data_IF_799362810972
#
_entry.id   IF_799362810972
#
_cell.length_a   1.000
_cell.length_b   1.000
_cell.length_c   1.000
_cell.angle_alpha   90.00
_cell.angle_beta   90.00
_cell.angle_gamma   90.00
#
_symmetry.space_group_name_H-M   'P 1'
#
loop_
_entity.id
_entity.type
_entity.pdbx_description
1 polymer ?
#
# COMPACT_ATOMS: atom_id res chain seq x y z
N UNK A 1 -71.05 -38.24 7.62
CA UNK A 1 -69.94 -39.35 7.94
C UNK A 1 -69.86 -39.16 6.48
N UNK A 2 -68.59 -39.36 6.24
CA UNK A 2 -67.50 -39.28 5.65
C UNK A 2 -68.11 -39.70 4.25
N UNK A 3 -68.05 -38.40 2.76
CA UNK A 3 -67.69 -39.02 1.45
C UNK A 3 -66.35 -38.61 1.07
N UNK A 4 -65.96 -39.76 0.37
CA UNK A 4 -64.31 -39.68 -0.39
C UNK A 4 -64.67 -39.59 -1.59
N UNK A 5 -64.30 -38.81 -2.72
CA UNK A 5 -63.97 -39.14 -3.68
C UNK A 5 -64.76 -38.25 -5.14
N UNK A 6 -63.90 -37.19 -5.64
CA UNK A 6 -63.15 -37.29 -7.66
C UNK A 6 -63.98 -36.25 -8.38
N UNK A 7 -63.44 -35.74 -9.02
CA UNK A 7 -63.99 -34.91 -10.19
C UNK A 7 -64.10 -32.96 -9.79
N UNK A 8 -63.04 -32.63 -11.19
CA UNK A 8 -62.78 -32.60 -12.06
C UNK A 8 -61.95 -31.52 -12.73
N UNK A 9 -60.55 -31.54 -13.31
CA UNK A 9 -59.93 -30.34 -14.14
C UNK A 9 -60.54 -29.15 -14.31
N UNK A 10 -60.00 -27.70 -13.34
CA UNK A 10 -59.46 -26.73 -15.01
C UNK A 10 -57.80 -26.46 -14.66
N UNK A 11 -57.28 -26.71 -15.35
CA UNK A 11 -55.82 -26.39 -15.67
C UNK A 11 -55.95 -24.32 -15.59
N UNK A 12 -55.17 -23.77 -14.87
CA UNK A 12 -54.54 -22.86 -15.21
C UNK A 12 -53.56 -21.89 -14.22
N UNK A 13 -52.08 -22.32 -14.76
CA UNK A 13 -51.41 -21.16 -14.41
C UNK A 13 -50.97 -20.42 -13.05
N UNK A 14 -50.82 -20.69 -12.13
CA UNK A 14 -49.17 -19.76 -11.62
C UNK A 14 -48.17 -20.45 -11.08
N UNK A 15 -47.62 -20.23 -12.02
CA UNK A 15 -45.81 -20.78 -11.85
C UNK A 15 -45.00 -19.33 -11.39
N UNK A 16 -43.85 -19.62 -10.18
CA UNK A 16 -43.14 -18.62 -9.94
C UNK A 16 -43.20 -18.01 -8.98
N UNK A 17 -42.58 -17.97 -8.01
CA UNK A 17 -41.87 -16.92 -7.16
C UNK A 17 -41.94 -17.24 -5.57
N UNK A 18 -41.50 -18.55 -5.25
CA UNK A 18 -41.07 -18.74 -3.81
C UNK A 18 -39.93 -19.70 -3.58
N UNK A 19 -38.80 -19.33 -3.97
CA UNK A 19 -37.77 -19.91 -3.72
C UNK A 19 -36.33 -19.63 -4.10
N UNK A 20 -36.51 -18.12 -4.57
CA UNK A 20 -35.32 -17.36 -4.31
C UNK A 20 -35.21 -16.35 -3.49
N UNK A 21 -34.70 -16.92 -1.97
CA UNK A 21 -34.50 -15.86 -0.86
C UNK A 21 -33.74 -16.83 0.10
N UNK A 22 -32.46 -17.58 -0.28
CA UNK A 22 -32.11 -17.65 0.92
C UNK A 22 -30.31 -18.38 0.11
N UNK A 23 -30.29 -17.67 -1.04
CA UNK A 23 -29.17 -17.79 -1.44
C UNK A 23 -28.09 -16.18 -0.63
N UNK A 24 -27.60 -17.18 0.66
CA UNK A 24 -26.32 -15.94 1.46
C UNK A 24 -25.36 -15.42 0.10
N UNK A 25 -25.73 -14.44 0.23
CA UNK A 25 -24.56 -14.17 -0.75
C UNK A 25 -23.27 -14.37 0.35
N UNK A 26 -22.66 -15.31 0.36
CA UNK A 26 -21.31 -15.70 0.54
C UNK A 26 -21.04 -15.11 -1.08
N UNK A 27 -20.44 -14.07 -0.71
CA UNK A 27 -19.38 -13.56 -1.79
C UNK A 27 -18.82 -14.09 -2.87
N UNK A 28 -18.92 -13.61 -4.25
CA UNK A 28 -18.74 -14.00 -5.06
C UNK A 28 -16.88 -14.21 -5.72
N UNK A 29 -16.17 -14.92 -4.33
CA UNK A 29 -15.10 -15.18 -4.59
C UNK A 29 -14.73 -16.29 -4.82
N UNK A 30 -15.19 -17.31 -6.11
CA UNK A 30 -14.74 -18.46 -6.85
C UNK A 30 -13.28 -18.18 -7.80
N UNK A 31 -12.60 -17.68 -7.09
CA UNK A 31 -11.64 -16.52 -7.67
C UNK A 31 -10.79 -17.67 -8.66
N UNK A 32 -11.31 -17.01 -10.17
CA UNK A 32 -10.84 -17.71 -11.28
C UNK A 32 -8.96 -17.78 -11.38
N UNK A 33 -8.80 -19.05 -12.03
CA UNK A 33 -7.23 -18.72 -11.58
C UNK A 33 -6.78 -17.21 -12.49
N UNK A 34 -5.96 -16.76 -11.64
CA UNK A 34 -5.14 -15.35 -12.15
C UNK A 34 -3.92 -15.85 -13.20
N UNK A 35 -4.21 -15.57 -14.28
CA UNK A 35 -2.94 -15.40 -15.02
C UNK A 35 -1.71 -14.99 -15.08
N UNK A 36 -2.06 -13.70 -14.14
CA UNK A 36 -0.83 -12.58 -14.43
C UNK A 36 -0.88 -11.86 -12.99
N UNK A 37 0.00 -10.96 -12.69
CA UNK A 37 -0.41 -10.25 -11.33
C UNK A 37 0.23 -9.01 -11.81
N UNK A 38 -0.56 -7.95 -11.85
CA UNK A 38 -0.10 -6.44 -12.00
C UNK A 38 0.45 -6.07 -11.07
N UNK A 39 1.61 -5.55 -11.16
CA UNK A 39 1.86 -5.19 -9.70
C UNK A 39 1.91 -3.64 -10.02
N UNK A 40 1.11 -3.18 -8.86
CA UNK A 40 0.74 -1.33 -9.34
C UNK A 40 2.37 -1.26 -7.71
N UNK A 41 2.93 -1.62 -7.10
CA UNK A 41 3.55 -1.32 -6.14
C UNK A 41 4.24 -2.50 -5.81
N UNK A 42 5.90 -1.85 -5.33
CA UNK A 42 6.93 -3.29 -4.61
C UNK A 42 7.29 -1.88 -3.74
N UNK A 43 7.36 -2.16 -2.49
CA UNK A 43 7.79 -0.71 -1.00
C UNK A 43 8.30 -1.42 -0.13
N UNK A 44 9.33 -0.91 0.58
CA UNK A 44 10.18 -1.73 1.95
C UNK A 44 10.15 -0.96 2.92
N UNK A 45 10.36 -1.05 4.02
CA UNK A 45 10.09 -0.29 5.53
C UNK A 45 11.81 0.40 5.40
N UNK A 46 12.57 -0.27 4.80
CA UNK A 46 13.93 0.45 4.42
C UNK A 46 14.50 -0.20 2.96
N UNK A 47 15.82 0.55 2.87
CA UNK A 47 16.45 0.15 1.30
C UNK A 47 17.71 0.07 1.63
N UNK A 48 18.66 -0.45 1.54
CA UNK A 48 20.31 -0.12 1.61
C UNK A 48 20.61 0.35 0.25
N UNK A 49 21.35 1.75 0.45
CA UNK A 49 21.45 2.42 -0.75
C UNK A 49 23.00 2.55 -0.58
N UNK A 50 23.54 1.91 -1.61
CA UNK A 50 25.30 2.59 -1.87
C UNK A 50 25.37 2.16 -3.01
N UNK A 51 26.45 2.81 -3.79
CA UNK A 51 27.16 2.89 -5.37
C UNK A 51 28.46 1.72 -5.31
N UNK A 52 28.45 0.35 -5.45
CA UNK A 52 29.00 0.01 -6.05
C UNK A 52 29.46 -0.17 -7.39
N UNK A 53 30.40 0.34 -8.02
CA UNK A 53 31.27 0.07 -9.04
C UNK A 53 30.29 0.74 -10.01
N UNK A 54 30.55 1.93 -11.25
CA UNK A 54 29.77 2.79 -12.12
C UNK A 54 28.46 2.77 -11.83
N UNK A 55 28.11 2.98 -10.93
CA UNK A 55 26.89 3.24 -9.90
C UNK A 55 25.67 1.58 -10.68
N UNK A 56 26.55 0.67 -10.67
CA UNK A 56 25.41 -0.21 -10.94
C UNK A 56 24.53 -1.03 -9.75
N UNK A 57 25.05 -0.90 -8.73
CA UNK A 57 24.61 -1.66 -7.68
C UNK A 57 23.73 -1.08 -7.09
N UNK A 58 21.72 -1.16 -6.88
CA UNK A 58 20.73 -0.25 -6.19
C UNK A 58 20.34 -1.91 -5.21
N UNK A 59 19.62 -1.83 -3.97
CA UNK A 59 18.88 -3.08 -3.46
C UNK A 59 17.64 -2.27 -3.32
N UNK A 60 16.66 -1.81 -4.59
CA UNK A 60 15.70 -1.08 -4.54
C UNK A 60 14.83 -2.74 -4.52
N UNK A 61 13.25 -2.25 -3.40
CA UNK A 61 12.62 -3.66 -3.09
C UNK A 61 11.94 -4.31 -4.20
N UNK A 62 11.94 -3.78 -5.59
CA UNK A 62 11.55 -4.00 -7.45
C UNK A 62 12.31 -5.28 -7.51
N UNK A 63 13.38 -5.29 -7.03
CA UNK A 63 14.41 -6.29 -7.50
C UNK A 63 13.71 -7.89 -7.44
N UNK A 64 12.54 -7.92 -6.33
CA UNK A 64 12.66 -9.30 -5.60
C UNK A 64 11.84 -9.65 -6.69
N UNK A 65 11.41 -9.03 -7.97
CA UNK A 65 10.24 -9.78 -8.96
C UNK A 65 11.20 -9.63 -10.12
N UNK A 66 12.35 -9.11 -10.58
CA UNK A 66 12.48 -9.42 -11.81
C UNK A 66 13.78 -10.53 -12.36
N UNK A 67 13.32 -11.90 -11.40
CA UNK A 67 14.01 -12.93 -12.30
C UNK A 67 15.16 -13.02 -12.65
N UNK A 68 16.39 -11.79 -11.75
CA UNK A 68 17.92 -12.20 -11.78
C UNK A 68 18.48 -12.07 -10.35
N UNK A 69 18.67 -13.45 -10.16
CA UNK A 69 19.17 -13.67 -8.84
C UNK A 69 20.87 -13.24 -8.40
N UNK A 70 21.18 -12.12 -9.78
CA UNK A 70 22.11 -11.04 -9.52
C UNK A 70 21.75 -9.70 -8.37
N UNK A 71 20.79 -9.54 -8.73
CA UNK A 71 19.57 -8.55 -7.99
C UNK A 71 18.93 -8.74 -7.04
N UNK A 72 19.22 -7.96 -5.72
CA UNK A 72 18.55 -8.25 -4.89
C UNK A 72 17.16 -7.10 -3.82
N UNK A 73 16.39 -6.74 -3.30
CA UNK A 73 16.45 -6.12 -1.92
C UNK A 73 17.19 -6.19 -0.66
N UNK A 74 17.73 -5.24 -0.52
CA UNK A 74 18.78 -5.48 1.04
C UNK A 74 17.87 -4.33 1.81
N UNK A 75 17.41 -4.71 3.51
CA UNK A 75 17.19 -4.31 4.14
C UNK A 75 18.58 -2.65 4.69
N UNK A 76 18.31 -2.06 5.35
CA UNK A 76 18.75 -0.98 5.97
C UNK A 76 18.46 -0.13 7.34
N UNK A 77 18.70 -1.54 8.31
CA UNK A 77 18.63 -1.19 9.24
C UNK A 77 19.83 -1.23 9.90
N UNK A 78 19.98 0.53 10.49
CA UNK A 78 21.26 1.24 11.05
C UNK A 78 21.64 0.32 11.89
N UNK A 79 21.30 -0.69 13.27
CA UNK A 79 22.34 -0.79 13.81
C UNK A 79 21.38 -2.64 14.05
N UNK A 80 21.33 -3.16 12.75
CA UNK A 80 20.74 -4.42 13.37
C UNK A 80 20.35 -5.54 12.00
N UNK A 81 20.12 -6.80 12.49
CA UNK A 81 19.89 -7.72 10.76
C UNK A 81 18.88 -7.60 10.15
N UNK A 82 17.77 -6.59 10.25
CA UNK A 82 17.10 -6.20 9.43
C UNK A 82 15.88 -7.00 9.86
N UNK A 83 15.44 -7.52 11.21
CA UNK A 83 14.52 -7.99 11.99
C UNK A 83 13.31 -7.12 12.00
N UNK A 84 12.37 -7.22 11.40
CA UNK A 84 11.12 -6.24 11.58
C UNK A 84 11.26 -5.59 10.51
N UNK A 85 12.27 -5.70 9.30
CA UNK A 85 11.94 -4.75 7.98
C UNK A 85 11.26 -5.74 7.07
N UNK A 86 10.65 -5.03 6.22
CA UNK A 86 9.54 -6.31 5.26
C UNK A 86 9.49 -5.38 3.93
N UNK A 87 9.42 -6.36 3.25
CA UNK A 87 8.50 -5.38 1.77
C UNK A 87 7.04 -6.18 1.44
N UNK A 88 6.29 -5.09 0.97
CA UNK A 88 5.05 -5.13 0.26
C UNK A 88 4.96 -5.31 -0.81
N UNK A 89 4.10 -5.92 -1.62
CA UNK A 89 4.20 -5.90 -2.81
C UNK A 89 2.29 -5.95 -3.31
N UNK A 90 2.00 -4.59 -3.82
CA UNK A 90 0.76 -4.09 -4.33
C UNK A 90 0.28 -4.69 -5.18
N UNK A 91 -0.87 -5.44 -5.52
CA UNK A 91 -1.51 -5.75 -6.89
C UNK A 91 -2.36 -4.86 -7.45
N UNK A 92 -2.78 -4.55 -8.38
CA UNK A 92 -3.63 -3.66 -9.12
C UNK A 92 -4.71 -4.21 -8.81
N UNK A 93 -5.43 -5.65 -9.34
CA UNK A 93 -6.77 -6.36 -8.93
C UNK A 93 -6.01 -7.83 -7.39
N UNK A 94 -6.93 -7.92 -6.75
CA UNK A 94 -6.46 -9.39 -6.08
C UNK A 94 -5.74 -10.56 -7.14
N UNK A 95 -5.33 -11.30 -6.60
CA UNK A 95 -4.34 -12.25 -6.92
C UNK A 95 -4.50 -13.40 -6.72
N UNK A 96 -5.18 -14.64 -6.92
CA UNK A 96 -5.22 -16.00 -6.53
C UNK A 96 -3.81 -16.60 -6.64
N UNK A 97 -3.59 -17.84 -5.64
CA UNK A 97 -2.14 -18.47 -5.55
C UNK A 97 -2.09 -19.72 -4.75
N UNK A 98 -1.65 -20.60 -5.11
CA UNK A 98 -1.63 -21.74 -3.81
C UNK A 98 -0.49 -22.06 -3.78
N UNK A 99 0.98 -21.35 -4.07
CA UNK A 99 2.44 -21.19 -3.53
C UNK A 99 3.20 -20.06 -3.57
N UNK A 100 3.77 -19.42 -2.92
CA UNK A 100 5.02 -18.56 -2.83
C UNK A 100 5.92 -18.95 -3.10
N UNK A 101 6.86 -18.92 -3.87
CA UNK A 101 8.49 -19.66 -3.83
C UNK A 101 9.75 -18.07 -4.24
N UNK A 102 10.14 -18.16 -3.04
CA UNK A 102 11.32 -17.12 -2.87
C UNK A 102 12.78 -17.54 -2.68
N UNK A 103 13.74 -16.81 -3.09
CA UNK A 103 15.34 -16.58 -2.91
C UNK A 103 15.58 -15.80 -1.97
N UNK A 104 16.33 -16.85 -0.84
CA UNK A 104 16.61 -16.10 0.33
C UNK A 104 17.89 -15.65 0.34
N UNK A 105 18.37 -14.96 0.64
CA UNK A 105 19.29 -14.13 0.84
C UNK A 105 19.81 -13.64 -0.96
N UNK A 106 21.30 -12.96 -0.41
CA UNK A 106 21.70 -12.54 -2.07
C UNK A 106 22.19 -13.87 -2.49
N UNK A 107 21.71 -14.86 -3.06
CA UNK A 107 22.18 -15.90 -3.84
C UNK A 107 22.60 -15.58 -5.09
N UNK A 108 24.38 -14.89 -4.89
CA UNK A 108 24.98 -14.67 -6.18
C UNK A 108 26.37 -14.50 -5.80
N UNK A 109 27.08 -15.74 -6.38
CA UNK A 109 28.63 -15.44 -6.18
C UNK A 109 28.68 -16.03 -4.60
N UNK A 110 29.37 -15.56 -3.74
CA UNK A 110 30.17 -15.54 -2.45
C UNK A 110 29.10 -14.44 -1.77
N UNK A 111 28.20 -14.16 -2.17
CA UNK A 111 27.61 -13.18 -0.96
C UNK A 111 26.32 -13.72 -0.18
N UNK A 112 26.11 -15.10 -0.88
CA UNK A 112 25.11 -15.55 -0.04
C UNK A 112 25.66 -15.72 1.46
N UNK A 113 26.67 -16.43 1.51
CA UNK A 113 27.29 -16.89 2.82
C UNK A 113 27.75 -15.42 3.82
N UNK A 114 28.39 -14.23 2.85
CA UNK A 114 28.91 -13.08 3.64
C UNK A 114 27.68 -12.42 4.39
N UNK A 115 26.15 -12.47 3.61
CA UNK A 115 25.72 -11.34 4.44
C UNK A 115 24.48 -12.42 4.92
N UNK A 116 23.47 -11.86 5.68
CA UNK A 116 22.44 -12.21 6.36
C UNK A 116 21.59 -13.20 5.45
N UNK A 117 20.81 -14.19 5.98
CA UNK A 117 20.11 -14.80 4.78
C UNK A 117 18.80 -14.67 5.97
N UNK A 118 17.08 -14.78 5.43
CA UNK A 118 16.10 -14.69 6.41
C UNK A 118 15.85 -16.23 6.89
N UNK A 119 15.51 -16.11 7.92
CA UNK A 119 15.32 -17.64 9.02
C UNK A 119 13.81 -17.76 8.73
N UNK A 120 13.24 -16.27 9.05
CA UNK A 120 11.77 -16.74 9.51
C UNK A 120 11.36 -15.92 8.71
N UNK A 121 9.77 -15.72 8.29
CA UNK A 121 9.56 -14.31 7.84
C UNK A 121 7.68 -14.74 8.48
N UNK A 122 6.85 -13.45 8.59
CA UNK A 122 5.74 -13.14 9.13
C UNK A 122 4.96 -12.65 7.05
N UNK A 123 4.51 -13.63 7.04
CA UNK A 123 3.64 -13.46 5.52
C UNK A 123 2.04 -13.22 5.81
N UNK A 124 1.45 -11.70 5.63
CA UNK A 124 0.60 -11.42 5.79
C UNK A 124 0.08 -11.22 4.65
N UNK A 125 -1.43 -11.49 4.11
CA UNK A 125 -1.84 -11.26 2.92
C UNK A 125 -3.51 -10.77 3.16
N UNK A 126 -3.77 -9.49 2.04
CA UNK A 126 -5.15 -8.61 2.63
C UNK A 126 -5.39 -9.00 0.96
N UNK A 127 -6.86 -8.72 1.11
CA UNK A 127 -7.86 -8.62 -0.06
C UNK A 127 -9.06 -8.32 0.50
N UNK A 128 -9.56 -7.04 0.29
CA UNK A 128 -10.82 -6.62 0.76
C UNK A 128 -11.16 -7.05 1.93
N UNK A 129 -12.31 -7.48 2.70
CA UNK A 129 -11.82 -8.25 3.98
C UNK A 129 -11.51 -9.39 4.21
N UNK A 130 -10.90 -9.97 3.06
CA UNK A 130 -9.60 -11.52 3.36
C UNK A 130 -8.96 -10.82 4.24
N UNK A 131 -8.30 -11.57 5.10
CA UNK A 131 -6.78 -11.14 5.77
C UNK A 131 -6.23 -12.25 6.40
N UNK A 132 -5.54 -13.06 6.01
CA UNK A 132 -4.31 -14.20 6.80
C UNK A 132 -3.00 -13.52 7.13
N UNK A 133 -2.57 -13.68 8.02
CA UNK A 133 -1.18 -14.28 8.52
C UNK A 133 -0.44 -15.21 9.36
N UNK A 134 0.67 -15.54 8.84
CA UNK A 134 1.01 -17.20 9.19
C UNK A 134 2.84 -16.71 9.17
N UNK A 135 3.20 -17.36 10.20
CA UNK A 135 5.24 -17.10 9.99
C UNK A 135 5.12 -18.55 9.45
N UNK A 136 6.67 -18.23 8.63
CA UNK A 136 7.10 -19.74 8.04
C UNK A 136 8.62 -19.10 8.45
N UNK A 137 9.39 -20.62 8.70
CA UNK A 137 10.73 -20.52 8.17
C UNK A 137 11.44 -21.10 7.08
N UNK A 138 12.08 -20.20 6.56
CA UNK A 138 12.77 -20.81 5.51
C UNK A 138 14.00 -21.93 5.42
N UNK A 139 15.04 -22.66 4.73
CA UNK A 139 15.68 -23.13 4.91
C UNK A 139 17.17 -22.32 4.51
N UNK A 140 17.95 -22.82 5.35
CA UNK A 140 19.25 -22.06 4.87
C UNK A 140 20.09 -23.09 3.83
N UNK A 141 21.18 -22.42 3.33
CA UNK A 141 21.71 -23.23 2.44
C UNK A 141 21.20 -23.30 0.92
N UNK A 142 19.90 -23.01 0.44
CA UNK A 142 19.42 -22.79 -0.78
C UNK A 142 19.56 -21.94 -1.11
N UNK A 143 20.29 -21.97 -2.32
CA UNK A 143 20.57 -20.68 -3.56
C UNK A 143 19.78 -20.97 -4.71
N UNK A 144 18.56 -20.90 -4.41
CA UNK A 144 17.37 -21.09 -5.61
C UNK A 144 16.36 -20.84 -4.75
N UNK A 145 15.22 -21.22 -5.77
CA UNK A 145 13.51 -21.13 -5.03
C UNK A 145 13.22 -22.12 -4.14
N UNK A 146 12.55 -21.64 -3.04
CA UNK A 146 12.36 -22.46 -1.70
C UNK A 146 10.65 -22.01 -1.84
N UNK A 147 10.07 -23.01 -1.76
CA UNK A 147 8.49 -23.73 -1.78
C UNK A 147 8.16 -23.31 -0.69
N UNK A 148 6.96 -22.36 -0.76
CA UNK A 148 5.74 -22.09 0.54
C UNK A 148 4.99 -22.44 0.05
N UNK A 149 4.45 -23.73 0.55
CA UNK A 149 2.83 -24.29 -0.14
C UNK A 149 1.40 -23.85 0.76
N UNK A 150 0.30 -23.80 -0.21
CA UNK A 150 -0.55 -23.99 0.66
C UNK A 150 -1.33 -24.61 0.38
N UNK A 151 -2.05 -25.68 1.40
CA UNK A 151 -3.29 -26.20 1.92
C UNK A 151 -4.32 -26.04 0.67
N UNK A 152 -5.47 -24.62 0.48
CA UNK A 152 -5.69 -24.25 -0.24
C UNK A 152 -5.05 -22.79 -1.07
N UNK A 153 -5.91 -22.71 -1.75
CA UNK A 153 -5.57 -21.46 -2.72
C UNK A 153 -5.91 -19.99 -2.03
N UNK A 154 -4.95 -19.12 -1.97
CA UNK A 154 -4.53 -18.33 -1.26
C UNK A 154 -4.92 -17.00 -2.19
N UNK A 155 -5.61 -15.41 -1.85
CA UNK A 155 -5.78 -14.32 -2.38
C UNK A 155 -5.20 -12.99 -1.69
N UNK A 156 -4.81 -12.22 -2.27
CA UNK A 156 -3.91 -11.28 -1.92
C UNK A 156 -4.16 -10.48 -2.58
N UNK A 157 -4.89 -9.10 -2.82
CA UNK A 157 -4.29 -7.57 -3.06
C UNK A 157 -2.97 -7.27 -2.67
N UNK A 158 -2.96 -7.47 -1.34
CA UNK A 158 -1.52 -6.97 -0.59
C UNK A 158 -0.85 -8.46 -0.25
N UNK A 159 0.57 -8.53 -0.39
CA UNK A 159 1.59 -9.35 0.10
C UNK A 159 2.58 -8.88 0.52
N UNK A 160 2.48 -8.39 2.06
CA UNK A 160 3.78 -8.48 3.26
C UNK A 160 4.43 -9.42 3.80
N UNK A 161 5.90 -9.62 3.26
CA UNK A 161 6.60 -10.39 3.92
C UNK A 161 8.11 -9.61 4.65
N UNK A 162 7.16 -10.03 5.80
CA UNK A 162 8.19 -9.26 7.06
C UNK A 162 9.46 -10.27 7.91
N UNK A 163 10.21 -9.54 8.19
CA UNK A 163 11.66 -10.55 8.79
C UNK A 163 11.29 -11.07 9.67
N UNK A 164 11.61 -12.10 10.40
CA UNK A 164 11.26 -12.23 11.86
C UNK A 164 12.33 -12.28 12.57
N UNK A 165 13.03 -13.36 11.66
CA UNK A 165 14.32 -13.98 12.10
C UNK A 165 15.82 -13.54 11.01
N UNK A 166 16.81 -13.93 11.55
CA UNK A 166 17.86 -14.50 10.04
C UNK A 166 18.96 -15.15 10.69
N UNK A 167 19.45 -16.31 9.84
CA UNK A 167 20.80 -16.54 9.56
C UNK A 167 21.94 -16.09 9.49
N UNK A 168 22.90 -16.18 10.54
CA UNK A 168 23.69 -14.66 10.56
C UNK A 168 24.99 -15.32 9.60
N UNK A 169 25.18 -14.18 8.54
CA UNK A 169 26.22 -14.17 7.64
C UNK A 169 27.85 -14.03 8.28
N UNK A 170 28.74 -14.05 7.54
CA UNK A 170 30.08 -14.15 7.88
C UNK A 170 30.96 -12.93 7.87
N UNK A 171 30.09 -12.41 6.99
CA UNK A 171 31.00 -10.55 7.09
C UNK A 171 30.04 -9.45 7.22
N UNK A 172 28.59 -9.40 6.75
CA UNK A 172 27.84 -8.45 6.46
C UNK A 172 26.48 -8.45 7.16
N UNK A 173 26.04 -7.45 8.12
CA UNK A 173 25.05 -7.66 8.87
C UNK A 173 23.48 -7.27 7.98
N UNK A 174 23.47 -7.10 6.89
CA UNK A 174 22.80 -6.70 6.23
C UNK A 174 22.01 -8.36 5.61
N UNK A 175 20.31 -8.49 5.65
CA UNK A 175 19.91 -8.92 4.89
C UNK A 175 19.14 -8.78 3.79
N UNK A 176 18.91 -9.78 2.88
CA UNK A 176 18.87 -9.95 1.36
C UNK A 176 17.52 -11.26 1.45
N UNK A 177 16.61 -10.30 0.50
CA UNK A 177 15.42 -11.41 -0.42
C UNK A 177 16.02 -10.95 -1.74
N UNK A 178 16.61 -12.09 -2.68
CA UNK A 178 16.95 -12.37 -3.88
C UNK A 178 15.84 -12.25 -4.76
N UNK A 179 14.54 -12.99 -4.70
CA UNK A 179 13.40 -13.21 -5.46
C UNK A 179 12.25 -13.79 -5.44
N UNK A 180 11.03 -13.14 -5.54
CA UNK A 180 9.80 -13.92 -5.17
C UNK A 180 9.14 -13.95 -6.54
N UNK A 181 8.01 -15.43 -6.47
CA UNK A 181 7.13 -15.21 -7.55
C UNK A 181 5.66 -16.24 -6.73
N UNK A 182 4.90 -15.82 -7.42
CA UNK A 182 3.65 -16.48 -7.29
C UNK A 182 3.52 -18.31 -8.14
N UNK A 183 2.84 -19.10 -7.47
CA UNK A 183 2.48 -20.13 -8.28
C UNK A 183 1.16 -20.58 -7.89
N UNK A 184 0.76 -20.61 -9.17
CA UNK A 184 -0.65 -21.17 -9.39
C UNK A 184 -0.79 -23.06 -9.94
N UNK A 185 -0.89 -24.34 -8.92
CA UNK A 185 -1.03 -25.19 -9.52
C UNK A 185 0.24 -25.69 -10.02
N UNK A 186 1.16 -24.97 -9.63
CA UNK A 186 2.57 -25.21 -10.40
C UNK A 186 2.96 -24.80 -11.47
N UNK A 187 2.32 -23.74 -11.96
CA UNK A 187 2.69 -22.71 -12.89
C UNK A 187 2.79 -21.11 -12.47
N UNK A 188 4.02 -20.89 -12.81
CA UNK A 188 4.43 -19.63 -12.52
C UNK A 188 3.36 -18.35 -12.79
N UNK A 189 2.62 -16.98 -12.25
CA UNK A 189 1.89 -15.87 -12.57
C UNK A 189 3.13 -15.09 -12.97
N UNK A 190 3.00 -14.75 -14.23
CA UNK A 190 3.96 -13.51 -14.28
C UNK A 190 3.18 -12.18 -13.95
N UNK A 191 4.24 -11.47 -13.57
CA UNK A 191 4.47 -10.36 -12.75
C UNK A 191 4.44 -9.24 -14.03
N UNK A 192 3.28 -8.37 -14.40
CA UNK A 192 3.19 -7.16 -15.23
C UNK A 192 3.48 -5.94 -14.51
N UNK A 193 4.15 -4.40 -15.23
CA UNK A 193 4.30 -3.60 -14.47
C UNK A 193 6.24 -3.46 -14.43
N UNK A 194 6.92 -4.50 -13.65
CA UNK A 194 7.99 -4.26 -13.14
C UNK A 194 8.85 -3.54 -13.76
N UNK A 195 9.35 -3.68 -15.49
CA UNK A 195 10.24 -2.61 -15.95
C UNK A 195 9.65 -1.08 -15.33
N UNK A 196 8.83 -0.39 -15.93
CA UNK A 196 8.33 1.06 -14.93
C UNK A 196 8.96 0.95 -13.84
N UNK A 197 8.36 0.00 -13.24
CA UNK A 197 8.04 0.36 -11.13
C UNK A 197 10.49 0.28 -11.17
N UNK A 198 11.14 -0.40 -12.13
CA UNK A 198 11.98 -0.96 -11.78
C UNK A 198 12.93 0.34 -12.04
N UNK A 199 12.77 1.30 -13.15
CA UNK A 199 12.99 2.31 -13.52
C UNK A 199 12.72 3.58 -12.81
N UNK A 200 11.61 3.58 -11.87
CA UNK A 200 11.19 4.61 -11.19
C UNK A 200 12.23 4.78 -9.77
N UNK A 201 12.10 2.92 -9.02
CA UNK A 201 12.79 3.09 -7.78
C UNK A 201 14.21 3.44 -8.50
N UNK A 202 14.96 2.64 -9.20
CA UNK A 202 16.36 2.82 -9.41
C UNK A 202 16.87 4.61 -9.48
N UNK A 203 16.04 5.41 -10.00
CA UNK A 203 15.93 6.70 -10.27
C UNK A 203 15.88 7.05 -8.57
N UNK A 204 14.94 6.91 -7.94
CA UNK A 204 14.95 7.23 -6.44
C UNK A 204 16.08 6.99 -5.55
N UNK A 205 16.77 5.72 -5.46
CA UNK A 205 17.56 5.33 -5.37
C UNK A 205 18.90 5.77 -5.67
N UNK A 206 19.31 6.52 -6.96
CA UNK A 206 19.91 7.46 -7.24
C UNK A 206 19.73 8.83 -6.53
N UNK A 207 19.16 9.33 -6.10
CA UNK A 207 18.45 10.52 -5.55
C UNK A 207 19.09 10.15 -4.14
N UNK A 208 18.76 9.34 -3.44
CA UNK A 208 19.57 8.90 -1.84
C UNK A 208 20.39 9.07 -2.00
N UNK A 209 21.31 8.63 -3.47
CA UNK A 209 23.14 8.55 -3.00
C UNK A 209 23.71 9.58 -3.08
N UNK A 210 22.49 10.56 -3.84
CA UNK A 210 23.27 11.87 -4.28
C UNK A 210 23.48 12.61 -2.56
N UNK A 211 22.29 12.31 -1.86
CA UNK A 211 21.66 13.32 -1.51
C UNK A 211 21.74 12.57 0.64
N UNK A 212 22.04 13.49 1.55
CA UNK A 212 22.29 12.75 2.93
C UNK A 212 20.88 12.53 3.49
N UNK A 213 20.37 11.77 3.60
CA UNK A 213 19.01 11.21 4.56
C UNK A 213 18.96 12.58 5.64
N UNK A 214 19.37 13.17 6.07
CA UNK A 214 19.24 14.28 7.33
C UNK A 214 18.96 15.71 6.55
N UNK A 215 19.16 15.14 4.91
CA UNK A 215 19.22 16.84 4.07
C UNK A 215 18.33 16.79 3.51
N UNK A 216 17.43 15.05 3.24
CA UNK A 216 15.85 14.80 2.74
C UNK A 216 15.11 15.41 3.86
N UNK A 217 15.14 14.90 4.93
CA UNK A 217 14.35 15.24 6.27
C UNK A 217 13.97 16.77 6.54
N UNK A 218 14.94 17.59 6.20
CA UNK A 218 15.22 18.93 6.42
C UNK A 218 14.51 19.47 5.29
N UNK A 219 14.63 19.24 4.25
CA UNK A 219 13.91 19.73 2.84
C UNK A 219 12.45 19.43 3.10
N UNK A 220 12.18 17.94 3.38
CA UNK A 220 10.60 17.59 3.71
C UNK A 220 10.02 18.09 4.55
N UNK A 221 10.47 18.70 5.91
CA UNK A 221 9.73 19.11 7.15
C UNK A 221 9.58 21.02 6.54
N UNK A 222 10.92 21.44 5.41
CA UNK A 222 10.64 22.71 5.21
C UNK A 222 9.22 22.90 4.21
N UNK A 223 9.02 22.09 3.65
CA UNK A 223 7.83 21.91 2.61
C UNK A 223 6.52 22.63 3.68
N UNK A 224 6.78 22.31 4.69
CA UNK A 224 5.41 22.88 5.89
C UNK A 224 5.25 24.04 6.16
N UNK A 225 6.70 25.17 5.63
CA UNK A 225 6.92 26.54 6.02
C UNK A 225 6.73 26.64 7.76
N UNK A 226 5.63 27.78 8.01
CA UNK A 226 5.75 27.90 9.83
C UNK A 226 4.52 27.33 9.95
N UNK A 227 3.80 26.37 9.01
CA UNK A 227 2.33 25.59 9.52
C UNK A 227 3.13 24.27 9.96
N UNK A 228 1.99 23.31 10.68
CA UNK A 228 1.33 21.81 10.70
C UNK A 228 1.11 21.17 9.55
N UNK A 229 0.70 21.85 8.74
CA UNK A 229 0.12 21.02 8.28
C UNK A 229 0.47 21.26 6.81
N UNK A 230 0.38 20.09 5.43
CA UNK A 230 0.91 20.06 4.15
C UNK A 230 0.14 19.31 3.24
N UNK A 231 -0.24 20.78 2.32
CA UNK A 231 -1.60 20.29 1.20
C UNK A 231 -0.63 19.57 0.21
N UNK A 232 -0.59 18.67 -0.23
CA UNK A 232 -0.28 17.93 -1.52
C UNK A 232 -1.56 17.86 -2.47
N UNK A 233 -1.71 18.67 -3.87
CA UNK A 233 -2.81 18.15 -4.69
C UNK A 233 -1.96 17.84 -6.32
N UNK A 234 -2.37 16.37 -6.64
CA UNK A 234 -2.43 16.15 -7.95
C UNK A 234 -2.73 16.61 -8.62
N UNK A 235 -3.30 16.97 -10.15
CA UNK A 235 -3.47 17.12 -11.89
C UNK A 235 -4.76 16.86 -11.31
N UNK A 236 -5.66 15.43 -11.25
CA UNK A 236 -6.67 15.08 -10.61
C UNK A 236 -7.81 15.30 -9.62
N UNK A 237 -7.21 16.06 -8.77
CA UNK A 237 -7.79 16.78 -8.13
C UNK A 237 -7.71 15.70 -6.65
N UNK A 238 -6.84 14.58 -6.54
CA UNK A 238 -7.01 14.52 -5.37
C UNK A 238 -5.98 14.61 -4.63
N UNK A 239 -5.31 14.61 -3.38
CA UNK A 239 -4.67 15.04 -2.52
C UNK A 239 -4.53 14.63 -1.12
N UNK A 240 -3.40 14.73 -0.35
CA UNK A 240 -3.00 14.65 0.73
C UNK A 240 -2.85 15.40 1.67
N UNK A 241 -3.49 15.48 3.15
CA UNK A 241 -3.44 16.16 3.89
C UNK A 241 -1.92 15.84 4.56
N UNK A 242 -0.92 16.13 4.88
CA UNK A 242 0.15 15.57 6.13
C UNK A 242 0.15 16.40 7.39
N UNK A 243 0.14 16.21 8.55
CA UNK A 243 0.16 16.80 9.32
C UNK A 243 1.69 16.50 10.11
N UNK A 244 2.38 17.53 11.01
CA UNK A 244 3.30 17.49 11.84
C UNK A 244 3.11 18.03 13.17
N UNK A 245 3.29 17.14 14.36
CA UNK A 245 4.24 17.49 15.63
C UNK A 245 5.69 17.88 15.65
N UNK A 246 5.98 19.15 15.79
CA UNK A 246 7.40 19.26 16.31
C UNK A 246 8.44 18.72 14.65
N UNK A 247 8.99 17.58 15.20
CA UNK A 247 9.74 16.77 13.91
C UNK A 247 9.42 15.48 13.12
N UNK A 248 7.76 15.48 13.60
CA UNK A 248 7.43 14.10 13.21
C UNK A 248 6.05 14.19 12.80
N UNK A 249 5.95 13.32 11.93
CA UNK A 249 4.72 13.31 11.13
C UNK A 249 3.68 12.95 12.06
N UNK A 250 2.35 13.76 12.13
CA UNK A 250 1.49 12.92 13.04
C UNK A 250 0.68 12.16 12.12
N UNK A 251 0.03 12.76 11.01
CA UNK A 251 -1.33 11.76 10.48
C UNK A 251 -0.70 12.28 8.65
N UNK A 252 -1.43 11.44 8.02
CA UNK A 252 -1.30 11.81 6.78
C UNK A 252 -2.60 10.95 5.95
N UNK A 253 -3.51 12.21 5.60
CA UNK A 253 -4.88 11.47 5.05
C UNK A 253 -5.00 11.79 3.19
N UNK A 254 -5.89 10.82 3.10
CA UNK A 254 -6.19 11.12 1.48
C UNK A 254 -7.21 12.04 1.86
N UNK A 255 -7.61 13.18 1.11
CA UNK A 255 -8.41 14.23 0.35
C UNK A 255 -8.95 14.51 -1.17
N UNK A 256 -10.07 15.16 -1.29
CA UNK A 256 -10.12 15.60 -2.00
C UNK A 256 -9.93 16.89 -2.37
N UNK A 257 -9.25 18.08 -3.13
CA UNK A 257 -8.72 19.31 -3.30
C UNK A 257 -9.34 19.99 -3.86
N UNK A 258 -10.51 20.44 -4.05
CA UNK A 258 -11.18 21.11 -5.32
C UNK A 258 -10.43 22.98 -5.58
N UNK A 259 -10.68 23.80 -6.18
CA UNK A 259 -10.15 24.60 -7.00
C UNK A 259 -11.77 25.48 -6.32
N UNK A 260 -11.28 26.24 -6.00
CA UNK A 260 -12.24 27.53 -5.47
C UNK A 260 -13.08 27.84 -6.63
N UNK A 261 -14.60 27.36 -6.43
CA UNK A 261 -15.73 27.40 -7.26
C UNK A 261 -17.25 28.26 -6.58
N UNK A 262 -18.23 27.93 -6.85
CA UNK A 262 -19.42 28.40 -6.17
C UNK A 262 -19.59 27.53 -5.14
N UNK A 263 -20.38 28.13 -3.95
CA UNK A 263 -20.55 27.23 -2.68
C UNK A 263 -21.46 25.79 -3.55
N UNK A 264 -22.57 26.52 -4.41
CA UNK A 264 -23.46 25.31 -4.72
C UNK A 264 -22.52 24.42 -5.39
N UNK A 265 -21.84 24.57 -6.06
CA UNK A 265 -20.92 23.77 -6.94
C UNK A 265 -19.87 22.89 -6.08
N UNK A 266 -19.53 22.90 -4.97
CA UNK A 266 -18.73 22.10 -3.65
C UNK A 266 -19.71 21.81 -3.28
N UNK A 267 -20.65 21.90 -2.70
CA UNK A 267 -21.71 20.88 -2.04
C UNK A 267 -22.08 20.16 -3.05
N UNK A 268 -22.61 20.38 -4.19
CA UNK A 268 -22.91 19.45 -5.30
C UNK A 268 -22.05 18.01 -5.78
N UNK A 269 -20.37 18.77 -5.90
CA UNK A 269 -19.47 17.50 -5.75
C UNK A 269 -19.67 16.75 -4.32
N UNK A 270 -19.91 17.33 -3.29
CA UNK A 270 -19.97 16.64 -2.70
C UNK A 270 -21.06 15.56 -2.19
N UNK A 271 -22.20 16.31 -2.45
CA UNK A 271 -23.38 15.27 -2.18
C UNK A 271 -23.08 13.79 -3.36
N UNK A 272 -22.68 14.42 -4.49
CA UNK A 272 -22.38 13.56 -5.66
C UNK A 272 -21.67 12.03 -5.22
N UNK A 273 -20.78 12.53 -3.76
CA UNK A 273 -19.57 11.64 -3.77
C UNK A 273 -19.48 11.16 -2.15
N UNK A 274 -20.47 11.49 -1.35
CA UNK A 274 -20.56 11.53 0.15
C UNK A 274 -21.89 10.84 0.54
N UNK A 275 -22.97 11.26 -0.40
CA UNK A 275 -24.23 11.65 -0.14
C UNK A 275 -24.54 12.80 1.07
N UNK A 276 -25.62 13.22 0.93
CA UNK A 276 -26.20 14.07 1.90
C UNK A 276 -25.80 14.86 3.33
N UNK A 277 -25.14 13.87 3.90
CA UNK A 277 -24.95 13.52 5.68
C UNK A 277 -23.48 14.59 5.66
N UNK A 278 -23.56 15.44 6.10
CA UNK A 278 -22.27 16.36 6.54
C UNK A 278 -22.60 17.78 5.67
N UNK A 279 -23.76 17.81 4.27
CA UNK A 279 -23.70 18.51 3.30
C UNK A 279 -23.25 20.14 3.96
N UNK A 280 -24.58 20.48 4.83
CA UNK A 280 -24.83 21.19 5.56
C UNK A 280 -23.71 21.92 6.36
N UNK A 281 -23.34 20.93 6.64
CA UNK A 281 -21.71 21.62 7.75
C UNK A 281 -20.81 22.20 6.39
N UNK A 282 -20.54 21.34 5.51
CA UNK A 282 -19.74 22.10 4.57
C UNK A 282 -19.94 23.26 3.99
N UNK A 283 -21.24 23.12 3.17
CA UNK A 283 -22.18 24.79 3.47
C UNK A 283 -21.85 25.82 4.37
N UNK A 284 -22.18 25.63 5.56
CA UNK A 284 -21.99 25.95 6.76
C UNK A 284 -20.05 27.16 6.70
N UNK A 285 -19.34 26.06 6.48
CA UNK A 285 -18.23 26.51 6.77
C UNK A 285 -17.88 26.91 5.47
N UNK A 286 -18.20 26.70 3.49
CA UNK A 286 -17.94 28.00 3.09
C UNK A 286 -18.51 28.95 3.11
N UNK A 287 -19.59 29.21 3.62
CA UNK A 287 -20.46 30.61 4.36
C UNK A 287 -19.63 31.38 5.03
N UNK A 288 -19.06 30.68 6.42
CA UNK A 288 -18.23 31.71 6.94
C UNK A 288 -16.98 32.24 6.07
N UNK A 289 -16.42 32.02 4.87
CA UNK A 289 -15.39 32.34 3.87
C UNK A 289 -15.03 32.91 3.11
N UNK A 290 -14.54 34.01 3.12
CA UNK A 290 -15.02 35.01 1.21
C UNK A 290 -14.53 34.02 0.41
N UNK A 291 -14.89 34.09 -0.84
CA UNK A 291 -14.56 33.10 -1.89
C UNK A 291 -12.84 33.57 -2.55
N UNK A 292 -12.73 34.94 -2.22
CA UNK A 292 -11.41 35.65 -2.88
C UNK A 292 -10.59 35.25 -1.89
N UNK A 293 -10.66 34.75 -0.56
CA UNK A 293 -9.57 34.65 0.49
C UNK A 293 -8.56 33.04 0.29
N UNK A 294 -9.81 32.18 -0.86
CA UNK A 294 -8.84 30.98 -0.88
C UNK A 294 -9.06 30.47 -2.41
N UNK A 295 -7.82 29.83 -2.96
CA UNK A 295 -7.69 28.73 -4.07
C UNK A 295 -8.17 27.66 -4.04
N UNK A 296 -7.94 26.92 -3.09
CA UNK A 296 -8.54 25.85 -2.55
C UNK A 296 -9.39 25.15 -1.96
N UNK A 297 -10.01 24.61 -2.02
CA UNK A 297 -10.86 23.83 -0.96
C UNK A 297 -11.10 22.33 -0.54
N UNK A 298 -10.43 21.83 0.86
CA UNK A 298 -10.42 20.72 1.24
C UNK A 298 -11.83 19.84 1.35
N UNK A 299 -11.90 18.89 0.62
CA UNK A 299 -13.19 18.05 1.16
C UNK A 299 -12.26 16.42 1.80
N UNK A 300 -12.30 16.42 3.59
CA UNK A 300 -12.05 14.91 3.29
C UNK A 300 -13.28 14.43 4.45
N UNK A 301 -13.59 13.44 4.67
CA UNK A 301 -14.26 12.61 5.64
C UNK A 301 -12.95 12.24 7.17
N UNK A 302 -13.44 12.81 7.90
CA UNK A 302 -12.84 12.40 8.99
C UNK A 302 -13.30 11.49 9.73
N UNK A 303 -12.21 10.92 10.23
CA UNK A 303 -12.69 9.37 11.05
C UNK A 303 -12.03 8.97 12.49
N UNK A 304 -12.64 9.99 13.31
CA UNK A 304 -12.57 9.91 15.01
C UNK A 304 -12.62 9.10 15.33
N UNK A 305 -13.35 7.80 15.03
CA UNK A 305 -13.39 6.52 15.67
C UNK A 305 -12.99 5.69 15.29
N UNK A 306 -11.54 5.73 14.10
CA UNK A 306 -11.09 4.66 13.98
C UNK A 306 -9.53 4.47 15.26
N UNK A 307 -8.65 3.88 15.33
CA UNK A 307 -7.49 3.76 15.70
C UNK A 307 -6.57 4.51 14.80
N UNK A 308 -6.04 5.22 15.44
CA UNK A 308 -5.39 6.24 14.54
C UNK A 308 -3.91 5.56 14.13
N UNK A 309 -3.54 5.08 12.85
CA UNK A 309 -2.06 4.92 12.17
C UNK A 309 -1.14 5.83 12.96
N UNK A 310 0.79 5.54 13.11
CA UNK A 310 1.79 6.19 13.81
C UNK A 310 2.40 6.55 12.07
N UNK A 311 2.62 7.45 12.50
CA UNK A 311 3.80 7.73 10.89
C UNK A 311 4.90 7.72 11.56
N UNK A 312 5.79 7.39 10.60
CA UNK A 312 7.97 7.98 10.53
C UNK A 312 7.90 8.32 9.25
N UNK A 313 8.98 9.22 9.47
CA UNK A 313 9.66 9.99 8.30
C UNK A 313 10.96 8.97 8.17
N UNK A 314 10.90 7.92 6.66
CA UNK A 314 12.18 7.15 6.38
C UNK A 314 12.74 8.36 5.38
N UNK A 315 14.15 7.68 5.17
CA UNK A 315 14.78 8.38 3.99
C UNK A 315 14.00 8.06 2.65
N UNK A 316 13.34 9.21 1.83
CA UNK A 316 12.58 9.44 1.04
C UNK A 316 11.00 8.86 0.97
N UNK A 317 10.93 8.34 2.22
CA UNK A 317 9.55 7.47 2.32
C UNK A 317 8.77 7.96 3.66
N UNK A 318 7.24 7.82 3.61
CA UNK A 318 6.87 7.57 5.00
C UNK A 318 6.34 6.56 5.49
N UNK A 319 6.59 5.87 6.72
CA UNK A 319 6.18 4.99 6.83
C UNK A 319 4.96 4.91 7.51
N UNK A 320 3.53 3.99 7.74
CA UNK A 320 2.64 3.89 8.18
C UNK A 320 2.65 2.59 8.80
N UNK A 321 2.44 2.41 10.58
CA UNK A 321 2.22 1.65 11.18
C UNK A 321 0.86 1.78 11.73
N UNK A 322 0.01 0.39 11.37
CA UNK A 322 -1.43 0.35 11.68
C UNK A 322 -1.55 -1.47 12.24
N UNK A 323 -2.85 -1.04 12.86
CA UNK A 323 -3.78 -2.37 13.24
C UNK A 323 -4.23 -2.90 12.50
N UNK A 324 -4.56 -3.98 12.05
CA UNK A 324 -5.54 -4.68 11.10
C UNK A 324 -5.90 -5.75 11.96
N UNK A 325 -7.00 -6.17 12.20
CA UNK A 325 -7.64 -7.07 13.20
C UNK A 325 -6.65 -7.96 13.98
N UNK A 326 -6.13 -6.78 15.19
CA UNK A 326 -5.22 -6.83 15.90
C UNK A 326 -3.64 -7.20 16.03
N UNK A 327 -3.36 -6.96 14.26
CA UNK A 327 -1.87 -6.93 14.23
C UNK A 327 -0.94 -5.77 13.21
N UNK A 328 -0.11 -5.39 14.45
CA UNK A 328 0.46 -3.91 13.03
C UNK A 328 1.19 -4.48 12.39
N UNK A 329 0.48 -3.95 11.12
CA UNK A 329 0.77 -3.58 9.89
C UNK A 329 2.13 -2.98 9.47
N UNK A 330 3.51 -2.74 8.56
CA UNK A 330 4.16 -1.26 8.40
C UNK A 330 3.82 -1.38 6.79
N UNK A 331 3.45 -0.37 6.52
CA UNK A 331 3.37 -0.12 4.99
C UNK A 331 4.33 1.23 4.76
N UNK A 332 5.21 1.24 3.09
CA UNK A 332 5.65 2.33 3.10
C UNK A 332 5.17 3.14 2.19
N UNK A 333 5.10 4.56 1.96
CA UNK A 333 5.09 5.38 0.75
C UNK A 333 5.92 6.17 0.39
N UNK A 334 6.37 6.16 -0.93
CA UNK A 334 7.80 6.30 -1.41
C UNK A 334 7.67 8.41 -1.81
N UNK A 335 8.79 8.97 -1.09
CA UNK A 335 8.45 10.52 -1.61
C UNK A 335 9.70 10.77 -2.36
N UNK A 336 9.38 11.62 -3.46
CA UNK A 336 10.76 12.65 -3.62
C UNK A 336 10.36 13.37 -4.25
N UNK A 337 11.46 14.04 -3.49
CA UNK A 337 11.28 16.32 -3.92
C UNK A 337 12.09 16.64 -5.06
N UNK A 338 11.55 17.47 -5.73
CA UNK A 338 11.99 18.54 -6.70
C UNK A 338 11.29 19.70 -6.14
N UNK A 339 12.42 20.73 -5.68
CA UNK A 339 11.54 21.91 -5.55
C UNK A 339 10.18 21.91 -4.29
N UNK A 340 9.31 22.64 -4.79
CA UNK A 340 7.79 22.74 -4.55
C UNK A 340 7.32 21.65 -5.14
N UNK A 341 7.77 20.60 -5.76
CA UNK A 341 6.96 19.48 -6.57
C UNK A 341 7.48 18.15 -5.62
N UNK A 342 6.25 17.26 -4.82
CA UNK A 342 6.35 16.06 -4.57
C UNK A 342 5.57 15.04 -5.09
N UNK A 343 7.01 14.50 -5.32
CA UNK A 343 5.87 13.00 -6.00
C UNK A 343 5.67 11.39 -4.87
N UNK A 344 4.88 11.56 -4.71
CA UNK A 344 4.19 10.29 -4.10
C UNK A 344 4.06 8.85 -4.67
N UNK A 345 4.97 7.70 -4.29
CA UNK A 345 4.92 6.65 -5.37
C UNK A 345 5.11 7.06 -6.71
N UNK A 346 5.58 8.17 -6.70
CA UNK A 346 5.58 8.52 -8.62
C UNK A 346 4.89 9.53 -8.83
N UNK A 347 3.55 9.41 -8.21
CA UNK A 347 2.27 10.44 -8.81
C UNK A 347 2.81 11.91 -8.48
N UNK A 348 2.76 12.60 -9.44
CA UNK A 348 2.89 14.50 -9.41
C UNK A 348 1.73 14.83 -8.22
N UNK A 349 2.62 16.03 -6.98
CA UNK A 349 1.92 16.50 -6.43
C UNK A 349 2.28 18.05 -6.44
N UNK A 350 1.96 19.24 -6.32
CA UNK A 350 1.83 20.24 -5.73
C UNK A 350 2.21 20.77 -4.03
N UNK A 351 2.74 21.46 -3.63
CA UNK A 351 2.16 21.67 -2.33
C UNK A 351 2.15 23.54 -2.28
N UNK A 352 0.20 23.51 -2.05
CA UNK A 352 -0.63 24.29 -1.81
C UNK A 352 0.33 25.26 -0.69
N UNK A 353 -0.28 26.54 -1.01
CA UNK A 353 0.06 27.47 -0.15
C UNK A 353 -1.25 27.47 0.91
N UNK A 354 -0.69 27.41 2.39
CA UNK A 354 -1.77 27.03 3.75
C UNK A 354 -2.53 28.05 3.58
N UNK A 355 -2.46 29.03 3.31
CA UNK A 355 -2.71 30.35 3.24
C UNK A 355 -4.00 30.52 2.27
N UNK A 356 -4.00 29.95 1.43
CA UNK A 356 -5.24 29.70 0.17
C UNK A 356 -5.90 28.73 0.19
N UNK A 357 -5.78 27.94 1.43
CA UNK A 357 -6.77 26.17 1.59
C UNK A 357 -7.29 26.54 2.78
N UNK A 358 -8.98 26.06 2.18
CA UNK A 358 -9.86 26.16 3.54
C UNK A 358 -10.44 24.67 3.61
N UNK A 359 -9.81 23.96 4.77
CA UNK A 359 -10.41 22.79 4.90
C UNK A 359 -11.84 22.95 5.37
N UNK A 360 -12.94 22.26 4.53
CA UNK A 360 -14.77 22.28 4.85
C UNK A 360 -14.92 20.67 5.49
N UNK A 361 -14.01 19.75 5.65
CA UNK A 361 -13.75 18.93 6.63
C UNK A 361 -14.95 18.42 7.59
N UNK A 362 -15.49 17.07 7.40
CA UNK A 362 -16.84 17.51 8.73
C UNK A 362 -16.39 16.02 9.52
N UNK A 363 -16.49 16.09 10.81
CA UNK A 363 -16.55 14.76 11.16
C UNK A 363 -18.10 13.74 10.61
N UNK A 364 -17.82 13.01 10.17
CA UNK A 364 -18.35 11.69 9.65
C UNK A 364 -18.76 10.91 11.52
N UNK A 365 -19.82 10.75 11.67
CA UNK A 365 -20.59 9.76 12.84
C UNK A 365 -20.27 8.40 12.36
N UNK A 366 -19.70 7.36 13.32
CA UNK A 366 -19.29 6.47 13.12
C UNK A 366 -20.75 5.57 12.34
#
# INVERSE_FOLDING_TARGET
MEKRCIEKFILSAVLCFFAAGLSFAQSDWFMAQTRKADAKSVLATSELVEAQFAGKYLYPPINVLDGDFATVWCEAEKDGPGIGESITIEFAEPVSFDEIQIVNGFAYKDYYTKNNRVKSILLTQTAGKHFQQREYVLADGVQNWQSICFGLPQTAQTLTIKITGVYKGAKYDDTCIGDIRLLYKGKVIPFENVAPLKAAQEENSKLMLKNKAGDFEKEFFALFGNGNELYLRNERGGGFIITKSGSRISDMDNCVILEAQSNEAIVRYYKEKYGDYGADTVQEQLEKHNRKDYDYVIISRSRVWEERPRYKLGNYRILKYETIQYVETVTATLIKLDGKTVYVNGIKYTVLNPNRVIDVSFDAGP
#
